data_IF_812646511281
#
_entry.id   IF_812646511281
#
_cell.length_a   1.000
_cell.length_b   1.000
_cell.length_c   1.000
_cell.angle_alpha   90.00
_cell.angle_beta   90.00
_cell.angle_gamma   90.00
#
_symmetry.space_group_name_H-M   'P 1'
#
loop_
_entity.id
_entity.type
_entity.pdbx_description
1 polymer ?
#
# COMPACT_ATOMS: atom_id res chain seq x y z
N UNK A 1 8.17 -9.71 -29.62
CA UNK A 1 8.31 -8.61 -28.56
C UNK A 1 8.16 -7.40 -29.33
N UNK A 2 8.94 -6.67 -30.03
CA UNK A 2 8.95 -4.87 -30.24
C UNK A 2 7.98 -5.10 -31.19
N UNK A 3 7.52 -5.62 -32.07
CA UNK A 3 5.97 -5.18 -33.11
C UNK A 3 4.96 -4.71 -31.79
N UNK A 4 4.56 -5.99 -30.82
CA UNK A 4 3.95 -5.97 -29.86
C UNK A 4 3.94 -4.47 -29.08
N UNK A 5 4.89 -4.37 -28.60
CA UNK A 5 5.27 -3.29 -27.95
C UNK A 5 4.81 -1.73 -28.56
N UNK A 6 5.21 -1.78 -29.87
CA UNK A 6 5.14 -0.58 -30.34
C UNK A 6 3.23 -0.83 -30.35
N UNK A 7 2.12 -1.52 -30.91
CA UNK A 7 1.04 -1.40 -30.79
C UNK A 7 0.36 -1.46 -28.92
N UNK A 8 0.79 -1.89 -28.21
CA UNK A 8 0.13 -1.92 -26.81
C UNK A 8 0.79 -1.15 -25.67
N UNK A 9 2.22 -0.19 -25.75
CA UNK A 9 2.83 0.44 -25.18
C UNK A 9 3.98 -0.22 -24.88
N UNK A 10 5.32 0.80 -24.63
CA UNK A 10 6.56 0.11 -24.64
C UNK A 10 6.67 0.58 -22.39
N UNK A 11 7.23 -0.57 -21.48
CA UNK A 11 7.44 -0.17 -20.46
C UNK A 11 8.47 0.79 -20.21
N UNK A 12 7.95 1.86 -18.74
CA UNK A 12 8.92 2.66 -18.49
C UNK A 12 9.95 2.19 -18.04
N UNK A 13 10.95 2.97 -17.92
CA UNK A 13 12.19 2.36 -16.98
C UNK A 13 12.16 2.13 -15.58
N UNK A 14 12.39 1.18 -15.19
CA UNK A 14 12.42 0.77 -13.88
C UNK A 14 13.20 1.76 -12.71
N UNK A 15 12.51 1.86 -11.82
CA UNK A 15 13.64 2.91 -11.21
C UNK A 15 14.27 1.91 -10.35
N UNK A 16 15.65 2.79 -9.77
CA UNK A 16 16.96 1.68 -9.41
C UNK A 16 16.88 1.14 -8.16
N UNK A 17 15.88 1.61 -6.98
CA UNK A 17 15.01 1.31 -5.56
C UNK A 17 14.22 -0.56 -6.08
N UNK A 18 13.55 0.15 -7.32
CA UNK A 18 13.17 -1.21 -7.57
C UNK A 18 13.72 -2.71 -8.49
N UNK A 19 14.89 -2.47 -7.98
CA UNK A 19 15.75 -3.75 -8.62
C UNK A 19 16.44 -4.23 -7.89
N UNK A 20 16.21 -3.93 -6.23
CA UNK A 20 17.33 -4.52 -5.12
C UNK A 20 16.32 -5.05 -4.29
N UNK A 21 17.10 -5.52 -3.09
CA UNK A 21 16.27 -5.83 -2.12
C UNK A 21 14.85 -5.54 -1.71
N UNK A 22 13.62 -6.54 -1.57
CA UNK A 22 12.18 -6.16 -1.06
C UNK A 22 11.81 -6.97 -0.13
N UNK A 23 12.08 -5.94 1.41
CA UNK A 23 11.55 -6.62 2.69
C UNK A 23 10.10 -6.70 2.53
N UNK A 24 9.48 -8.04 2.75
CA UNK A 24 8.09 -7.65 3.14
C UNK A 24 7.37 -9.27 3.98
N UNK A 25 6.53 -9.22 4.58
CA UNK A 25 5.76 -10.57 5.42
C UNK A 25 4.54 -10.06 4.89
N UNK A 26 3.36 -10.92 5.64
CA UNK A 26 2.27 -11.22 6.13
C UNK A 26 2.45 -11.48 7.92
N UNK A 27 1.99 -10.32 8.63
CA UNK A 27 2.16 -8.72 7.97
C UNK A 27 2.86 -8.07 9.10
N UNK A 28 3.53 -6.52 8.84
CA UNK A 28 3.92 -6.19 10.20
C UNK A 28 2.71 -5.62 11.15
N UNK A 29 2.62 -5.58 12.08
CA UNK A 29 1.55 -5.18 12.82
C UNK A 29 1.26 -3.79 13.26
N UNK A 30 2.03 -3.38 13.03
CA UNK A 30 2.13 -1.92 14.16
C UNK A 30 3.53 -1.41 13.11
N UNK A 31 3.70 0.35 13.69
CA UNK A 31 4.43 1.23 13.23
C UNK A 31 6.32 0.45 13.92
N UNK A 32 6.10 0.00 14.96
CA UNK A 32 7.07 -0.49 16.01
C UNK A 32 8.13 -1.37 14.93
N UNK A 33 6.70 -2.32 15.03
CA UNK A 33 7.10 -3.80 14.05
C UNK A 33 7.84 -3.41 13.10
N UNK A 34 7.45 -2.89 11.83
CA UNK A 34 8.21 -1.99 10.79
C UNK A 34 9.32 -1.54 10.66
N UNK A 35 9.28 -0.81 11.67
CA UNK A 35 10.46 0.09 11.65
C UNK A 35 11.57 -0.39 12.57
N UNK A 36 11.61 -1.34 13.51
CA UNK A 36 12.46 -2.61 14.19
C UNK A 36 12.94 -3.05 13.01
N UNK A 37 12.29 -3.55 11.94
CA UNK A 37 12.79 -4.30 11.12
C UNK A 37 13.49 -3.35 9.95
N UNK A 38 13.34 -2.40 9.68
CA UNK A 38 14.15 -1.70 8.49
C UNK A 38 15.85 -1.13 9.65
N UNK A 39 15.71 -0.93 10.81
CA UNK A 39 16.95 -0.69 11.52
C UNK A 39 17.44 -1.56 11.73
N UNK A 40 17.12 -2.80 12.20
CA UNK A 40 17.57 -4.40 12.04
C UNK A 40 18.94 -4.28 10.87
N UNK A 41 18.12 -4.00 9.84
CA UNK A 41 18.54 -4.37 8.27
C UNK A 41 20.07 -3.43 8.55
N UNK A 42 19.40 -2.08 8.59
CA UNK A 42 20.80 -1.09 8.45
C UNK A 42 21.70 -1.32 9.38
N UNK A 43 21.58 -2.21 10.84
CA UNK A 43 22.07 -2.17 12.22
C UNK A 43 23.24 -3.45 11.70
N UNK A 44 22.21 -4.63 10.60
CA UNK A 44 23.49 -5.75 10.56
C UNK A 44 24.59 -5.28 8.79
N UNK A 45 24.45 -4.11 8.41
CA UNK A 45 24.79 -4.19 7.27
C UNK A 45 24.50 -4.84 6.29
N UNK A 46 22.85 -5.82 5.97
CA UNK A 46 22.10 -5.81 5.05
C UNK A 46 21.79 -4.90 4.33
N UNK A 47 21.78 -4.71 3.08
CA UNK A 47 21.42 -3.97 1.82
C UNK A 47 19.88 -4.75 1.57
N UNK A 48 19.04 -3.10 2.01
CA UNK A 48 17.75 -2.87 1.61
C UNK A 48 17.17 -1.60 1.45
N UNK A 49 16.46 -1.81 0.24
CA UNK A 49 15.60 -0.78 -0.64
C UNK A 49 14.54 -0.60 -0.22
N UNK A 50 13.29 -1.55 -0.22
CA UNK A 50 11.88 -1.37 0.30
C UNK A 50 11.41 -2.13 1.29
N UNK A 51 11.03 -1.83 2.03
CA UNK A 51 10.22 -2.30 2.74
C UNK A 51 8.80 -1.96 2.70
N UNK A 52 7.63 -2.99 2.95
CA UNK A 52 6.53 -2.99 2.58
C UNK A 52 5.25 -3.22 3.70
N UNK A 53 4.72 -2.56 3.97
CA UNK A 53 3.36 -2.81 5.10
C UNK A 53 2.24 -2.98 4.12
N UNK A 54 1.89 -4.36 4.77
CA UNK A 54 0.73 -4.88 4.22
C UNK A 54 -0.69 -5.10 4.49
N UNK A 55 -1.72 -5.05 4.24
CA UNK A 55 -2.90 -4.79 4.15
C UNK A 55 -3.19 -4.82 5.87
N UNK A 56 -4.79 -4.61 5.84
CA UNK A 56 -5.15 -3.65 7.48
C UNK A 56 -4.36 -3.13 7.96
N UNK A 57 -3.54 -2.58 7.72
CA UNK A 57 -2.96 -1.39 8.43
C UNK A 57 -4.07 0.21 8.69
N UNK A 58 -4.98 -0.13 8.06
CA UNK A 58 -6.29 0.82 7.57
C UNK A 58 -7.03 0.47 8.85
N UNK A 59 -8.27 1.70 9.38
CA UNK A 59 -8.89 1.11 10.58
C UNK A 59 -10.64 0.28 9.44
N UNK A 60 -10.87 0.76 8.05
CA UNK A 60 -12.07 0.43 7.61
C UNK A 60 -11.20 -0.03 6.19
N UNK A 61 -12.06 -1.30 5.28
CA UNK A 61 -11.50 -1.64 4.05
C UNK A 61 -12.25 0.59 3.17
N UNK A 62 -11.39 0.74 2.53
CA UNK A 62 -12.11 2.41 2.07
C UNK A 62 -10.95 3.80 2.28
N UNK A 63 -10.51 3.55 3.43
CA UNK A 63 -10.11 5.20 3.98
C UNK A 63 -8.99 5.35 3.87
N UNK A 64 -7.91 4.70 3.16
CA UNK A 64 -6.65 4.64 2.53
C UNK A 64 -6.08 5.30 3.37
N UNK A 65 -6.14 5.02 4.62
CA UNK A 65 -6.02 5.99 5.69
C UNK A 65 -5.01 5.30 6.93
N UNK A 66 -4.51 5.71 7.94
CA UNK A 66 -4.05 4.68 9.15
C UNK A 66 -4.65 4.76 10.04
N UNK A 67 -4.99 3.41 10.35
CA UNK A 67 -5.15 3.01 12.02
C UNK A 67 -3.83 3.45 12.35
N UNK A 68 -4.56 4.83 13.28
CA UNK A 68 -3.68 5.74 14.27
C UNK A 68 -3.12 4.94 15.65
N UNK A 69 -4.18 4.29 15.97
CA UNK A 69 -3.70 3.10 17.39
C UNK A 69 -2.39 2.37 16.96
N UNK A 70 -2.39 2.12 15.69
CA UNK A 70 -1.36 0.79 15.72
C UNK A 70 -0.05 1.72 15.11
N UNK A 71 -0.33 2.85 13.83
CA UNK A 71 0.08 3.29 12.97
C UNK A 71 0.32 5.12 13.66
N UNK A 72 0.72 5.22 14.88
CA UNK A 72 0.20 6.83 15.63
C UNK A 72 1.20 7.68 14.98
N UNK A 73 2.16 7.72 14.28
CA UNK A 73 3.00 8.30 13.29
C UNK A 73 3.32 8.42 12.15
N UNK A 74 2.42 8.06 11.08
CA UNK A 74 2.30 7.25 9.31
C UNK A 74 3.48 8.39 8.78
N UNK A 75 3.37 9.59 8.71
CA UNK A 75 4.11 10.58 8.28
C UNK A 75 5.79 10.14 8.85
N UNK A 76 6.28 10.53 10.23
CA UNK A 76 7.60 9.69 10.51
C UNK A 76 8.32 8.54 10.38
N UNK A 77 7.29 7.57 10.37
CA UNK A 77 6.93 6.03 9.47
C UNK A 77 7.60 6.49 8.28
N UNK A 78 6.52 7.29 7.36
CA UNK A 78 7.31 7.22 5.95
C UNK A 78 8.98 8.19 5.66
N UNK A 79 8.91 9.21 7.03
CA UNK A 79 10.21 10.08 6.51
C UNK A 79 11.36 9.34 6.74
N UNK A 80 11.15 7.89 8.29
CA UNK A 80 12.25 7.45 8.66
C UNK A 80 13.13 6.93 7.63
N UNK A 81 12.54 5.69 7.05
CA UNK A 81 13.07 4.85 5.80
C UNK A 81 13.77 5.69 5.03
N UNK A 82 13.27 6.86 4.85
CA UNK A 82 14.19 7.40 3.22
C UNK A 82 15.38 7.83 4.03
N UNK A 83 15.67 8.22 5.24
CA UNK A 83 17.23 8.67 5.57
C UNK A 83 17.70 7.49 5.67
N UNK A 84 17.70 6.44 5.87
CA UNK A 84 18.30 5.09 5.26
C UNK A 84 18.18 4.68 4.00
N UNK A 85 17.70 5.45 3.12
CA UNK A 85 17.47 4.80 1.59
C UNK A 85 16.64 3.62 1.08
N UNK A 86 15.77 3.76 2.18
CA UNK A 86 14.82 2.63 1.90
C UNK A 86 13.99 3.24 1.56
N UNK A 87 12.71 2.63 0.46
CA UNK A 87 11.90 3.29 0.09
C UNK A 87 10.35 2.24 0.77
N UNK A 88 9.16 2.77 1.68
CA UNK A 88 8.20 2.72 2.16
C UNK A 88 6.97 2.11 0.87
N UNK A 89 6.88 0.70 0.85
CA UNK A 89 5.89 0.87 0.14
C UNK A 89 4.48 0.16 1.03
N UNK A 90 2.91 0.50 0.88
CA UNK A 90 1.63 0.56 1.19
C UNK A 90 1.24 0.20 0.31
N UNK A 91 0.32 -1.19 1.15
CA UNK A 91 -0.65 -1.65 0.23
C UNK A 91 -2.26 -0.91 0.04
N UNK A 92 -2.58 -1.28 -0.88
CA UNK A 92 -4.18 -0.14 -1.45
C UNK A 92 -4.56 -1.83 -1.83
N UNK A 93 -5.88 -1.66 -1.46
CA UNK A 93 -7.21 -2.50 -1.47
C UNK A 93 -8.17 -1.75 -2.08
N UNK A 94 -8.75 -2.49 -3.05
CA UNK A 94 -9.66 -1.54 -4.34
C UNK A 94 -11.30 -1.78 -3.89
N UNK A 95 -11.48 -2.15 -2.34
CA UNK A 95 -12.49 -2.60 -1.65
C UNK A 95 -13.02 -1.46 -0.83
N UNK A 96 -14.50 -1.62 -0.86
CA UNK A 96 -14.70 0.22 -0.35
C UNK A 96 -15.87 -0.50 0.76
N UNK A 97 -15.75 -0.82 2.20
CA UNK A 97 -16.88 -0.97 3.61
C UNK A 97 -17.68 -0.16 3.19
N UNK A 98 -18.89 -0.69 3.14
CA UNK A 98 -20.28 0.21 3.78
C UNK A 98 -20.29 1.32 5.09
N UNK A 99 -19.60 1.41 5.73
CA UNK A 99 -19.33 1.90 7.35
C UNK A 99 -18.09 3.21 6.67
N UNK A 100 -17.80 2.93 5.52
CA UNK A 100 -16.25 3.78 5.17
C UNK A 100 -16.87 5.15 5.04
N UNK A 101 -16.10 6.78 5.20
CA UNK A 101 -16.50 7.62 5.58
C UNK A 101 -16.61 8.12 3.44
N UNK A 102 -16.18 7.59 2.84
CA UNK A 102 -15.93 7.63 1.33
C UNK A 102 -16.92 6.77 0.63
N UNK A 103 -17.90 5.77 1.53
CA UNK A 103 -18.73 5.02 0.59
C UNK A 103 -19.45 5.72 -0.32
N UNK A 104 -20.59 6.63 0.49
CA UNK A 104 -22.05 7.51 0.10
C UNK A 104 -21.31 8.40 -1.08
N UNK A 105 -20.37 8.95 -0.84
CA UNK A 105 -19.76 9.86 -2.26
C UNK A 105 -19.44 8.90 -3.64
N UNK A 106 -19.11 7.86 -3.55
CA UNK A 106 -18.41 7.09 -4.47
C UNK A 106 -19.37 6.27 -4.98
N UNK A 107 -20.82 5.94 -4.49
CA UNK A 107 -21.68 5.41 -4.98
C UNK A 107 -23.24 6.20 -5.51
N UNK A 108 -22.98 7.73 -5.01
CA UNK A 108 -23.44 8.77 -5.39
C UNK A 108 -22.93 9.59 -6.71
N UNK A 109 -22.02 9.10 -6.94
CA UNK A 109 -20.76 10.17 -8.35
C UNK A 109 -20.61 8.27 -9.09
N UNK A 110 -21.24 7.11 -8.80
CA UNK A 110 -20.85 5.95 -9.63
C UNK A 110 -19.69 5.33 -9.78
N UNK A 111 -18.71 5.61 -8.89
CA UNK A 111 -17.53 5.20 -9.03
C UNK A 111 -17.34 3.48 -8.38
N UNK A 112 -18.04 3.02 -7.73
CA UNK A 112 -18.02 1.61 -7.20
C UNK A 112 -19.13 0.88 -8.36
N UNK A 113 -18.00 -0.36 -8.54
CA UNK A 113 -18.84 -1.81 -9.62
C UNK A 113 -19.47 -1.62 -9.32
N UNK A 114 -20.78 -1.68 -10.36
CA UNK A 114 -22.25 -2.72 -10.01
C UNK A 114 -22.37 -4.59 -10.42
N UNK A 115 -23.19 -5.10 -9.57
CA UNK A 115 -23.79 -5.92 -10.15
C UNK A 115 -25.06 -5.97 -10.71
N UNK A 116 -25.33 -6.84 -11.75
CA UNK A 116 -26.92 -6.76 -12.58
C UNK A 116 -27.86 -7.05 -12.02
N UNK A 117 -27.66 -8.35 -11.06
CA UNK A 117 -28.32 -8.68 -9.87
C UNK A 117 -28.34 -9.25 -9.07
N UNK A 118 -28.73 -9.44 -7.88
CA UNK A 118 -28.53 -10.10 -6.58
C UNK A 118 -28.83 -9.06 -5.38
N UNK A 119 -27.65 -9.06 -4.33
CA UNK A 119 -27.25 -8.58 -3.40
C UNK A 119 -26.26 -7.04 -3.91
N UNK A 120 -26.48 -5.73 -3.56
CA UNK A 120 -25.44 -5.16 -3.82
C UNK A 120 -24.77 -4.92 -2.52
N UNK A 121 -23.35 -6.13 -2.77
CA UNK A 121 -22.49 -5.73 -1.99
C UNK A 121 -21.71 -4.62 -1.67
N UNK A 122 -21.80 -3.70 -2.70
CA UNK A 122 -21.39 -2.46 -2.74
C UNK A 122 -21.84 -1.09 -2.78
N UNK A 123 -23.44 -1.18 -2.49
CA UNK A 123 -24.43 -0.14 -2.60
C UNK A 123 -24.99 -0.28 -1.64
N UNK A 124 -25.83 -1.41 -1.18
CA UNK A 124 -26.92 -1.57 0.06
C UNK A 124 -26.83 -0.96 1.24
#
# INVERSE_FOLDING_TARGET
MRRYSDVTGHALMMPGHGLEFWQSKLRYENQEELMAVAREYKRRDIPIDVIVCDYFHWPLQDDWDWDTTAWPNPESMAKEPETMKIKLIVSVWPTVDKRSRSFSEMVERGYLVHVDCGIHTTRD
#
